data_IF_085426220935
#
_entry.id   IF_085426220935
#
_cell.length_a   1.000
_cell.length_b   1.000
_cell.length_c   1.000
_cell.angle_alpha   90.00
_cell.angle_beta   90.00
_cell.angle_gamma   90.00
#
_symmetry.space_group_name_H-M   'P 1'
#
loop_
_entity.id
_entity.type
_entity.pdbx_description
1 polymer ?
#
# COMPACT_ATOMS: atom_id res chain seq x y z
N UNK A 1 4.90 -22.13 3.90
CA UNK A 1 4.26 -21.68 5.25
C UNK A 1 2.85 -21.09 4.33
N UNK A 2 2.03 -21.49 5.08
CA UNK A 2 0.40 -20.89 4.55
C UNK A 2 0.56 -19.14 5.00
N UNK A 3 0.11 -17.97 4.05
CA UNK A 3 -0.09 -16.71 4.11
C UNK A 3 -1.41 -16.66 4.08
N UNK A 4 -1.97 -15.80 4.74
CA UNK A 4 -2.69 -14.94 4.41
C UNK A 4 -3.11 -13.60 3.67
N UNK A 5 -3.12 -13.15 2.61
CA UNK A 5 -2.75 -11.86 2.04
C UNK A 5 -4.72 -11.12 1.94
N UNK A 6 -4.84 -10.37 2.87
CA UNK A 6 -6.23 -9.12 2.78
C UNK A 6 -5.67 -8.18 1.52
N UNK A 7 -6.60 -8.01 0.66
CA UNK A 7 -6.54 -6.87 -0.07
C UNK A 7 -5.46 -7.10 -1.17
N UNK A 8 -6.01 -8.83 -1.54
CA UNK A 8 -5.12 -9.42 -2.70
C UNK A 8 -5.32 -9.17 -4.22
N UNK A 9 -6.34 -8.48 -4.24
CA UNK A 9 -6.59 -8.14 -5.66
C UNK A 9 -6.25 -6.80 -5.64
N UNK A 10 -5.92 -5.82 -4.44
CA UNK A 10 -5.63 -4.78 -5.02
C UNK A 10 -4.04 -4.61 -5.41
N UNK A 11 -3.69 -3.38 -5.73
CA UNK A 11 -1.72 -2.54 -6.30
C UNK A 11 -0.84 -3.57 -5.53
N UNK A 12 -0.34 -3.25 -3.78
CA UNK A 12 0.72 -4.07 -3.58
C UNK A 12 0.35 -5.82 -3.45
N UNK A 13 -1.10 -5.99 -2.72
CA UNK A 13 -1.55 -7.39 -2.23
C UNK A 13 -1.26 -8.28 -3.90
N UNK A 14 -1.70 -7.82 -4.91
CA UNK A 14 -1.73 -8.43 -5.95
C UNK A 14 -0.09 -8.75 -6.37
N UNK A 15 0.80 -8.25 -6.60
CA UNK A 15 2.38 -7.64 -6.26
C UNK A 15 2.78 -9.02 -5.23
N UNK A 16 2.60 -9.01 -4.24
CA UNK A 16 2.83 -9.67 -2.95
C UNK A 16 2.39 -11.27 -3.32
N UNK A 17 0.94 -11.42 -3.48
CA UNK A 17 0.57 -12.96 -4.04
C UNK A 17 1.35 -13.58 -4.85
N UNK A 18 2.15 -12.64 -6.39
CA UNK A 18 2.37 -13.48 -7.05
C UNK A 18 4.16 -13.65 -6.08
N UNK A 19 4.68 -13.03 -5.82
CA UNK A 19 5.86 -12.97 -5.54
C UNK A 19 6.09 -14.18 -4.38
N UNK A 20 5.00 -14.29 -3.49
CA UNK A 20 5.13 -15.38 -2.76
C UNK A 20 4.80 -16.61 -2.87
N UNK A 21 3.57 -16.61 -4.18
CA UNK A 21 3.93 -17.98 -4.68
C UNK A 21 4.65 -18.30 -5.89
N UNK A 22 5.92 -17.34 -6.43
CA UNK A 22 6.62 -17.99 -7.26
C UNK A 22 7.85 -17.86 -6.04
N UNK A 23 7.89 -18.01 -4.48
CA UNK A 23 8.34 -18.58 -3.85
C UNK A 23 8.52 -20.03 -3.44
N UNK A 24 7.34 -20.36 -3.61
CA UNK A 24 6.69 -21.72 -3.43
C UNK A 24 5.85 -21.81 -2.39
N UNK A 25 5.43 -20.67 -1.53
CA UNK A 25 4.69 -20.38 -0.24
C UNK A 25 2.92 -21.15 -0.99
N UNK A 26 2.33 -21.48 -0.01
CA UNK A 26 0.61 -21.48 0.07
C UNK A 26 0.47 -20.28 0.53
N UNK A 27 -0.63 -19.61 -0.60
CA UNK A 27 -1.15 -17.91 -0.40
C UNK A 27 -2.42 -18.03 -0.73
N UNK A 28 -3.62 -17.71 0.46
CA UNK A 28 -5.14 -17.31 0.13
C UNK A 28 -5.02 -15.83 -0.02
N UNK A 29 -5.56 -15.59 -1.10
CA UNK A 29 -6.09 -13.93 -0.84
C UNK A 29 -7.03 -13.75 -1.00
N UNK A 30 -7.54 -12.84 0.26
CA UNK A 30 -8.66 -12.20 0.33
C UNK A 30 -9.12 -10.92 0.24
N UNK A 31 -10.36 -10.60 -0.94
CA UNK A 31 -10.37 -9.28 -1.59
C UNK A 31 -12.07 -9.60 -1.94
N UNK A 32 -12.80 -7.74 -1.52
CA UNK A 32 -14.13 -7.98 -1.58
C UNK A 32 -14.96 -7.24 -3.36
N UNK A 33 -13.49 -6.95 -3.84
CA UNK A 33 -13.21 -6.34 -5.32
C UNK A 33 -14.17 -5.17 -5.11
N UNK A 34 -14.08 -4.39 -4.01
CA UNK A 34 -14.97 -3.03 -3.53
C UNK A 34 -14.22 -1.89 -4.88
N UNK A 35 -15.24 -1.41 -5.28
CA UNK A 35 -15.87 -0.73 -6.33
C UNK A 35 -15.19 0.61 -5.85
N UNK A 36 -14.19 1.23 -5.33
CA UNK A 36 -13.70 2.13 -5.03
C UNK A 36 -13.07 2.79 -6.61
N UNK A 37 -12.62 1.58 -6.99
CA UNK A 37 -11.95 1.98 -8.81
C UNK A 37 -12.44 0.56 -9.35
N UNK A 38 -12.55 0.57 -10.77
CA UNK A 38 -12.88 -0.50 -11.49
C UNK A 38 -12.62 -1.81 -11.63
N UNK A 39 -13.67 -2.84 -10.93
CA UNK A 39 -13.44 -4.00 -10.14
C UNK A 39 -12.31 -4.82 -11.86
N UNK A 40 -12.58 -4.43 -12.52
CA UNK A 40 -11.97 -5.52 -13.58
C UNK A 40 -10.56 -5.34 -13.66
N UNK A 41 -9.75 -4.29 -12.93
CA UNK A 41 -8.46 -3.90 -12.77
C UNK A 41 -8.41 -4.85 -11.71
N UNK A 42 -9.42 -5.26 -10.97
CA UNK A 42 -8.65 -5.83 -9.38
C UNK A 42 -8.81 -7.55 -9.94
N UNK A 43 -9.96 -7.90 -10.66
CA UNK A 43 -9.72 -8.88 -11.55
C UNK A 43 -8.50 -9.64 -12.47
N UNK A 44 -8.00 -8.48 -13.31
CA UNK A 44 -6.80 -9.00 -14.13
C UNK A 44 -5.51 -8.79 -13.26
N UNK A 45 -5.49 -7.95 -11.81
CA UNK A 45 -4.52 -8.16 -11.36
C UNK A 45 -4.39 -9.52 -10.27
N UNK A 46 -5.16 -10.79 -10.61
CA UNK A 46 -5.06 -11.76 -9.70
C UNK A 46 -4.53 -12.81 -10.95
N UNK A 47 -5.14 -12.62 -12.68
CA UNK A 47 -5.14 -13.74 -13.37
C UNK A 47 -3.59 -14.58 -13.61
N UNK A 48 -2.63 -14.03 -13.04
CA UNK A 48 -1.51 -14.42 -13.18
C UNK A 48 -1.47 -15.62 -11.93
N UNK A 49 -1.81 -14.99 -10.59
CA UNK A 49 -1.88 -15.30 -9.39
C UNK A 49 -2.96 -17.02 -9.49
N UNK A 50 -3.99 -16.88 -10.34
CA UNK A 50 -4.98 -18.54 -10.29
C UNK A 50 -4.08 -19.01 -11.04
N UNK A 51 -3.26 -19.02 -11.48
CA UNK A 51 -2.57 -20.17 -12.83
C UNK A 51 -1.59 -20.99 -11.43
N UNK A 52 -1.17 -20.70 -10.51
CA UNK A 52 -0.76 -21.50 -9.37
C UNK A 52 -1.72 -22.05 -8.61
N UNK A 53 -1.09 -23.87 -8.56
CA UNK A 53 -1.98 -24.49 -7.72
C UNK A 53 -1.87 -24.33 -6.27
N UNK A 54 -1.40 -23.70 -5.85
CA UNK A 54 -0.96 -22.88 -4.57
C UNK A 54 -1.61 -21.71 -3.96
N UNK A 55 -2.35 -21.16 -4.89
CA UNK A 55 -3.02 -19.93 -4.87
C UNK A 55 -4.47 -20.55 -4.38
N UNK A 56 -5.29 -19.92 -3.19
CA UNK A 56 -6.46 -19.98 -2.84
C UNK A 56 -7.64 -18.78 -3.17
N UNK A 57 -7.86 -18.43 -3.61
CA UNK A 57 -9.10 -16.94 -3.70
C UNK A 57 -9.93 -17.35 -2.89
N UNK A 58 -10.36 -16.06 -2.10
CA UNK A 58 -11.79 -16.10 -1.39
C UNK A 58 -12.28 -14.20 -1.96
N UNK A 59 -13.53 -14.77 -2.17
CA UNK A 59 -13.97 -13.13 -2.30
C UNK A 59 -14.73 -13.24 -1.34
N UNK A 60 -14.32 -12.07 -0.58
CA UNK A 60 -15.33 -11.59 1.41
C UNK A 60 -14.62 -10.62 1.76
N UNK A 61 -15.70 -9.91 2.13
CA UNK A 61 -15.36 -8.58 3.07
C UNK A 61 -14.36 -8.76 4.08
N UNK A 62 -13.90 -8.05 4.85
CA UNK A 62 -13.06 -8.65 5.96
C UNK A 62 -14.10 -7.94 7.00
N UNK A 63 -15.21 -6.80 6.86
CA UNK A 63 -16.27 -6.79 7.75
C UNK A 63 -17.28 -8.24 7.85
N UNK A 64 -16.94 -8.98 7.32
CA UNK A 64 -18.52 -9.95 7.08
C UNK A 64 -17.73 -11.19 7.60
N UNK A 65 -18.15 -11.47 8.97
CA UNK A 65 -17.53 -12.87 9.54
C UNK A 65 -18.16 -14.17 8.85
N UNK A 66 -18.87 -14.36 7.96
CA UNK A 66 -18.72 -15.61 6.68
C UNK A 66 -18.08 -15.80 5.99
N UNK A 67 -16.86 -14.50 5.43
CA UNK A 67 -15.88 -14.37 4.94
C UNK A 67 -14.84 -15.45 5.03
N UNK A 68 -14.53 -15.08 6.92
CA UNK A 68 -13.32 -15.70 7.65
C UNK A 68 -14.03 -17.41 7.73
N UNK A 69 -15.38 -17.66 7.80
CA UNK A 69 -15.67 -19.11 7.62
C UNK A 69 -15.20 -20.17 6.24
N UNK A 70 -14.62 -19.36 5.36
CA UNK A 70 -14.32 -19.62 3.80
C UNK A 70 -12.66 -19.59 4.20
N UNK A 71 -12.18 -19.17 4.86
CA UNK A 71 -10.79 -19.38 4.95
C UNK A 71 -10.12 -21.01 5.38
N UNK A 72 -8.90 -20.93 4.74
CA UNK A 72 -8.64 -22.55 5.61
C UNK A 72 -8.30 -22.40 7.28
N UNK A 73 -7.76 -23.35 7.53
CA UNK A 73 -7.80 -23.10 9.29
C UNK A 73 -6.52 -23.15 9.26
N UNK A 74 -5.73 -23.58 8.55
CA UNK A 74 -4.05 -23.88 8.58
C UNK A 74 -3.65 -22.28 7.80
N UNK A 75 -3.12 -21.54 8.51
CA UNK A 75 -2.42 -20.02 8.45
C UNK A 75 -1.32 -19.50 9.11
N UNK A 76 -0.11 -19.86 8.74
CA UNK A 76 0.80 -19.03 9.54
C UNK A 76 0.98 -17.89 9.77
N UNK A 77 1.07 -17.02 9.20
CA UNK A 77 0.87 -15.73 8.78
C UNK A 77 -0.42 -14.79 8.22
N UNK A 78 -0.46 -13.65 8.41
CA UNK A 78 -1.72 -12.52 8.11
C UNK A 78 -0.54 -11.21 7.30
N UNK A 79 -0.87 -10.97 6.36
CA UNK A 79 -0.71 -9.57 5.66
C UNK A 79 -1.63 -8.89 5.27
N UNK A 80 -1.92 -7.84 6.14
CA UNK A 80 -3.27 -7.20 6.16
C UNK A 80 -3.14 -5.76 5.32
N UNK A 81 -3.85 -6.10 4.26
CA UNK A 81 -3.53 -4.81 3.60
C UNK A 81 -4.76 -4.54 2.93
N UNK A 82 -6.29 -5.00 3.37
CA UNK A 82 -7.58 -4.68 2.88
C UNK A 82 -7.57 -3.41 3.56
N UNK A 83 -7.99 -2.39 2.70
CA UNK A 83 -8.04 -0.70 3.65
C UNK A 83 -8.64 0.31 2.37
N UNK A 84 -9.60 0.68 2.69
CA UNK A 84 -9.80 2.34 2.07
C UNK A 84 -8.79 2.82 2.14
N UNK A 85 -8.08 3.22 1.09
CA UNK A 85 -6.65 4.44 1.01
C UNK A 85 -7.14 5.39 0.55
N UNK A 86 -6.45 6.30 1.06
CA UNK A 86 -6.51 8.37 0.52
C UNK A 86 -6.81 9.08 1.59
N UNK A 87 -6.32 10.03 1.54
CA UNK A 87 -6.55 11.61 2.50
C UNK A 87 -7.94 12.00 1.55
N UNK A 88 -7.87 12.54 0.87
CA UNK A 88 -8.84 13.30 0.09
C UNK A 88 -10.38 12.32 0.18
N UNK A 89 -10.81 10.83 -0.33
CA UNK A 89 -12.01 10.26 -0.38
C UNK A 89 -12.08 9.95 1.22
N UNK A 90 -11.19 10.14 2.37
CA UNK A 90 -11.94 9.62 3.26
C UNK A 90 -12.61 10.97 4.20
N UNK A 91 -12.22 12.20 3.85
CA UNK A 91 -12.71 13.31 4.12
C UNK A 91 -14.11 13.50 3.79
N UNK A 92 -14.47 12.82 2.90
CA UNK A 92 -15.79 12.50 2.55
C UNK A 92 -16.81 11.70 2.59
N UNK A 93 -15.79 10.94 3.08
CA UNK A 93 -16.55 9.38 3.92
C UNK A 93 -15.44 8.74 5.05
N UNK A 94 -15.73 9.81 6.03
CA UNK A 94 -15.33 9.33 7.19
C UNK A 94 -16.03 7.39 7.60
N UNK A 95 -17.11 7.59 7.94
CA UNK A 95 -18.13 6.99 8.37
C UNK A 95 -17.00 5.31 7.40
N UNK A 96 -17.42 5.24 6.16
CA UNK A 96 -16.79 4.17 5.54
C UNK A 96 -15.61 3.53 5.76
N UNK A 97 -14.62 4.86 5.81
CA UNK A 97 -13.16 4.43 6.58
C UNK A 97 -13.22 4.00 7.89
N UNK A 98 -13.89 4.24 8.78
CA UNK A 98 -13.58 3.52 9.98
C UNK A 98 -14.16 2.37 10.32
N UNK A 99 -15.44 1.89 8.91
CA UNK A 99 -15.93 0.75 9.27
C UNK A 99 -15.18 -0.13 8.53
N UNK A 100 -14.43 0.16 7.57
CA UNK A 100 -13.80 -0.75 6.60
C UNK A 100 -11.90 -0.92 7.60
N UNK A 101 -11.44 0.22 7.99
CA UNK A 101 -10.08 0.14 8.19
C UNK A 101 -9.94 -0.19 9.92
N UNK A 102 -11.08 -0.09 10.65
CA UNK A 102 -10.99 0.44 12.13
C UNK A 102 -11.93 -1.56 12.48
N UNK A 103 -13.03 -1.53 11.97
CA UNK A 103 -14.02 -2.47 12.49
C UNK A 103 -13.83 -4.03 11.91
N UNK A 104 -12.94 -3.46 10.72
CA UNK A 104 -12.74 -4.53 9.71
C UNK A 104 -11.45 -5.34 10.17
N UNK A 105 -10.58 -4.60 10.57
CA UNK A 105 -9.22 -4.83 11.15
C UNK A 105 -9.53 -5.92 12.64
N UNK A 106 -10.64 -5.22 13.51
CA UNK A 106 -10.53 -5.70 14.67
C UNK A 106 -11.46 -7.05 13.91
N UNK A 107 -12.20 -7.32 13.32
CA UNK A 107 -12.70 -8.48 13.17
C UNK A 107 -11.64 -9.74 12.78
N UNK A 108 -11.04 -9.19 12.01
CA UNK A 108 -9.79 -10.15 11.30
C UNK A 108 -8.59 -10.27 12.79
N UNK A 109 -8.55 -9.79 13.49
CA UNK A 109 -7.82 -9.59 14.78
C UNK A 109 -8.58 -10.97 15.61
N UNK A 110 -9.86 -10.87 15.92
CA UNK A 110 -10.41 -11.79 16.47
C UNK A 110 -10.68 -13.14 15.73
N UNK A 111 -10.72 -12.98 14.40
CA UNK A 111 -10.04 -14.56 13.29
C UNK A 111 -8.63 -15.08 13.92
N UNK A 112 -7.99 -14.13 13.99
CA UNK A 112 -6.50 -14.46 14.29
C UNK A 112 -6.09 -15.17 15.44
N UNK A 113 -7.30 -14.48 16.69
CA UNK A 113 -7.28 -15.07 18.00
C UNK A 113 -8.10 -16.48 18.04
N UNK A 114 -8.71 -16.15 17.33
CA UNK A 114 -9.88 -17.86 17.51
C UNK A 114 -9.22 -18.79 17.16
N UNK A 115 -8.18 -18.49 16.20
CA UNK A 115 -7.50 -19.42 15.30
C UNK A 115 -6.03 -19.90 15.97
N UNK A 116 -5.57 -19.19 16.48
CA UNK A 116 -4.37 -19.12 16.85
C UNK A 116 -2.98 -18.85 16.10
N UNK A 117 -3.72 -18.00 14.90
CA UNK A 117 -2.65 -17.30 13.88
C UNK A 117 -1.39 -16.74 14.85
N UNK A 118 -0.76 -16.80 14.86
CA UNK A 118 0.80 -15.68 15.29
C UNK A 118 1.44 -14.60 15.23
N UNK A 119 1.33 -14.84 13.98
CA UNK A 119 2.12 -13.47 13.24
C UNK A 119 1.28 -12.54 12.27
N UNK A 120 1.34 -10.99 12.32
CA UNK A 120 1.09 -10.33 11.28
C UNK A 120 1.57 -8.97 11.15
N UNK A 121 1.48 -8.94 9.71
CA UNK A 121 1.91 -7.64 8.94
C UNK A 121 0.88 -6.90 8.75
N UNK A 122 0.50 -5.65 9.34
CA UNK A 122 -0.11 -4.37 9.23
C UNK A 122 -0.02 -3.45 8.11
N UNK A 123 -0.21 -3.46 7.10
CA UNK A 123 0.03 -2.03 6.22
C UNK A 123 -0.67 -0.58 7.10
N UNK A 124 0.36 0.12 7.77
CA UNK A 124 -0.03 1.16 8.11
C UNK A 124 0.27 2.33 7.11
N UNK A 125 0.49 3.50 7.12
CA UNK A 125 0.42 4.38 6.34
C UNK A 125 1.26 5.58 6.95
N UNK A 126 2.63 6.21 6.31
CA UNK A 126 2.78 7.99 6.28
C UNK A 126 1.95 9.06 6.95
N UNK A 127 0.86 8.42 6.74
CA UNK A 127 -0.20 9.60 7.08
C UNK A 127 -0.63 10.10 8.37
N UNK A 128 0.07 8.67 9.16
CA UNK A 128 -0.06 8.84 10.45
C UNK A 128 0.85 9.91 11.16
N UNK A 129 2.05 10.40 10.38
CA UNK A 129 2.29 11.61 10.67
C UNK A 129 1.80 13.15 10.59
N UNK A 130 0.85 12.82 9.86
CA UNK A 130 0.18 14.44 9.67
C UNK A 130 1.37 15.59 9.23
N UNK A 131 1.01 16.58 9.78
CA UNK A 131 1.92 17.65 9.97
C UNK A 131 3.46 17.72 10.42
N UNK A 132 3.80 16.75 10.68
CA UNK A 132 5.28 16.81 11.69
C UNK A 132 6.20 17.76 10.85
N UNK A 133 6.91 18.31 11.69
CA UNK A 133 7.90 19.73 10.77
C UNK A 133 8.76 18.59 11.25
N UNK A 134 9.11 17.71 11.97
CA UNK A 134 10.47 16.99 11.46
C UNK A 134 10.50 16.47 10.57
N UNK A 135 11.51 16.21 10.11
CA UNK A 135 11.65 15.30 8.70
C UNK A 135 13.42 15.00 8.79
N UNK A 136 13.65 13.62 8.35
CA UNK A 136 12.77 12.64 7.75
C UNK A 136 11.93 12.15 9.56
N UNK A 137 10.87 11.87 8.40
CA UNK A 137 9.57 11.08 9.67
C UNK A 137 10.29 9.41 10.48
N UNK A 138 10.45 9.70 11.50
CA UNK A 138 10.86 8.61 12.52
C UNK A 138 9.77 7.72 13.43
N UNK A 139 10.07 6.92 13.47
CA UNK A 139 8.67 5.72 14.14
C UNK A 139 8.93 6.05 15.60
N UNK A 140 9.27 6.96 16.35
CA UNK A 140 9.31 7.67 17.90
C UNK A 140 8.61 8.22 17.50
N UNK A 141 8.61 9.20 16.55
CA UNK A 141 6.83 10.28 16.36
C UNK A 141 5.69 9.38 16.88
N UNK A 142 5.28 10.08 17.85
CA UNK A 142 3.73 9.20 18.42
C UNK A 142 2.96 9.36 17.09
N UNK A 143 2.71 10.33 16.14
CA UNK A 143 1.80 10.40 15.31
C UNK A 143 0.29 9.96 16.10
N UNK A 144 0.46 10.90 16.78
CA UNK A 144 -0.75 11.40 17.80
C UNK A 144 -1.83 12.27 16.95
N UNK A 145 -1.18 13.25 16.45
CA UNK A 145 -1.87 14.39 15.68
C UNK A 145 -2.27 13.89 14.04
N UNK A 146 -3.11 13.15 13.88
CA UNK A 146 -3.77 12.64 12.10
C UNK A 146 -4.44 13.75 11.64
N UNK A 147 -4.19 14.03 10.81
CA UNK A 147 -4.97 15.09 9.62
C UNK A 147 -5.96 15.36 8.81
N UNK A 148 -6.39 13.86 8.54
CA UNK A 148 -7.47 12.93 7.90
C UNK A 148 -8.39 11.65 8.82
N UNK A 149 -9.68 11.35 8.33
CA UNK A 149 -9.58 10.49 9.14
C UNK A 149 -9.00 9.26 8.35
N UNK A 150 -8.74 8.96 7.77
CA UNK A 150 -7.87 7.88 6.83
C UNK A 150 -6.62 8.00 7.80
N UNK A 151 -6.18 8.48 7.75
CA UNK A 151 -5.03 8.54 8.95
C UNK A 151 -5.30 8.12 10.17
N UNK A 152 -6.36 9.26 10.87
CA UNK A 152 -6.33 8.54 12.54
C UNK A 152 -7.01 6.60 12.54
N UNK A 153 -7.74 6.21 11.20
CA UNK A 153 -8.44 4.86 10.83
C UNK A 153 -6.57 3.97 11.17
N UNK A 154 -5.61 4.41 10.19
CA UNK A 154 -4.52 3.78 10.56
C UNK A 154 -3.68 3.81 11.29
N UNK A 155 -3.79 4.87 12.41
CA UNK A 155 -3.21 5.04 13.94
C UNK A 155 -3.91 4.35 14.75
N UNK A 156 -5.11 4.04 14.77
CA UNK A 156 -6.04 2.97 15.69
C UNK A 156 -6.09 1.55 15.18
N UNK A 157 -5.54 1.50 13.99
CA UNK A 157 -4.97 -0.18 13.58
C UNK A 157 -3.88 -0.68 14.71
N UNK A 158 -2.94 0.07 13.93
CA UNK A 158 -1.38 0.43 15.08
C UNK A 158 -1.62 0.29 16.58
N UNK A 159 -2.60 0.72 17.24
CA UNK A 159 -3.06 0.61 18.28
C UNK A 159 -3.57 -0.51 18.82
N UNK A 160 -4.59 -1.09 18.14
CA UNK A 160 -5.75 -2.40 18.21
C UNK A 160 -4.34 -3.42 18.00
N UNK A 161 -3.51 -3.55 16.41
CA UNK A 161 -2.56 -4.78 16.80
C UNK A 161 -1.70 -5.00 17.82
N UNK A 162 -1.07 -3.47 18.86
CA UNK A 162 -0.32 -3.69 19.80
C UNK A 162 -1.35 -4.14 20.85
N UNK A 163 -2.46 -4.25 21.35
CA UNK A 163 -3.13 -4.27 21.95
C UNK A 163 -3.95 -5.83 22.21
N UNK A 164 -4.05 -6.78 20.77
CA UNK A 164 -3.92 -7.89 20.27
C UNK A 164 -2.71 -8.51 20.45
N UNK A 165 -1.73 -8.20 20.43
CA UNK A 165 -0.45 -8.76 20.38
C UNK A 165 -0.01 -8.97 22.24
N UNK A 166 -0.57 -7.68 22.56
CA UNK A 166 0.12 -8.22 24.29
C UNK A 166 -0.79 -8.92 24.73
N UNK A 167 -2.17 -9.12 24.31
CA UNK A 167 -3.33 -10.13 25.20
C UNK A 167 -3.58 -11.43 24.99
N UNK A 168 -2.95 -11.27 23.46
CA UNK A 168 -3.34 -13.18 22.84
C UNK A 168 -2.28 -13.32 22.54
N UNK A 169 -1.21 -12.66 22.17
CA UNK A 169 0.51 -13.24 21.87
C UNK A 169 0.72 -13.34 20.33
N UNK A 170 -0.09 -12.34 19.71
CA UNK A 170 0.36 -11.83 18.57
C UNK A 170 1.22 -11.36 17.99
N UNK A 171 2.57 -11.49 17.10
CA UNK A 171 3.81 -11.20 17.01
C UNK A 171 2.82 -10.47 16.05
N UNK A 172 3.53 -9.24 16.09
CA UNK A 172 3.06 -8.06 14.69
C UNK A 172 4.13 -7.16 14.45
N UNK A 173 4.44 -6.79 13.07
CA UNK A 173 5.04 -5.81 12.37
C UNK A 173 3.87 -4.52 11.68
N UNK A 174 3.57 -2.97 11.99
CA UNK A 174 3.06 -2.51 11.64
C UNK A 174 3.92 -1.53 10.70
N UNK A 175 3.78 -1.87 9.23
CA UNK A 175 4.31 -1.25 7.97
C UNK A 175 4.00 0.22 7.30
N UNK A 176 4.36 1.73 8.41
CA UNK A 176 4.38 2.47 7.49
C UNK A 176 4.51 2.79 6.21
N UNK A 177 4.04 2.60 5.12
CA UNK A 177 3.95 2.69 4.24
C UNK A 177 4.22 4.13 3.41
N UNK A 178 5.64 4.80 2.80
CA UNK A 178 5.70 6.00 2.09
C UNK A 178 4.59 5.73 0.59
N UNK A 179 4.54 6.81 0.05
CA UNK A 179 4.09 6.85 -1.76
C UNK A 179 4.31 5.36 -2.58
N UNK A 180 4.33 4.42 -2.48
CA UNK A 180 4.03 3.41 -3.12
C UNK A 180 3.73 3.41 -4.82
N UNK A 181 4.41 3.33 -5.68
CA UNK A 181 4.23 3.77 -6.96
C UNK A 181 5.08 2.21 -7.84
N UNK A 182 4.61 1.95 -9.05
CA UNK A 182 4.41 0.81 -10.06
C UNK A 182 4.04 0.46 -10.95
N UNK A 183 4.06 -0.87 -11.81
CA UNK A 183 2.69 -1.02 -12.08
C UNK A 183 1.46 -2.06 -11.46
N UNK A 184 0.95 -1.50 -11.85
CA UNK A 184 -1.13 -1.76 -11.41
C UNK A 184 -1.17 -1.14 -10.06
N UNK A 185 -0.70 0.03 -10.36
CA UNK A 185 -0.92 1.28 -9.06
C UNK A 185 -2.23 1.84 -9.41
N UNK A 186 -3.18 2.12 -8.54
CA UNK A 186 -4.36 2.58 -8.46
C UNK A 186 -4.71 3.76 -9.42
N UNK A 187 -5.57 3.77 -10.17
CA UNK A 187 -5.64 4.68 -11.39
C UNK A 187 -6.31 6.26 -11.21
N UNK A 188 -6.72 6.15 -9.61
CA UNK A 188 -6.78 7.71 -8.69
C UNK A 188 -5.32 7.92 -8.22
N UNK A 189 -4.71 7.51 -8.52
CA UNK A 189 -3.42 7.78 -7.79
C UNK A 189 -2.58 8.70 -8.49
N UNK A 190 -1.50 10.07 -8.66
CA UNK A 190 -1.18 11.02 -9.22
C UNK A 190 -0.25 10.34 -10.63
N UNK A 191 0.71 9.30 -10.07
CA UNK A 191 1.41 8.72 -11.75
C UNK A 191 0.82 8.51 -12.15
N UNK A 192 -0.31 7.61 -11.58
CA UNK A 192 -1.41 6.68 -12.87
C UNK A 192 -2.02 7.83 -13.90
N UNK A 193 -2.93 9.07 -12.99
CA UNK A 193 -3.61 9.96 -13.14
C UNK A 193 -2.82 10.74 -14.41
N UNK A 194 -1.70 11.09 -14.40
CA UNK A 194 -0.88 11.94 -15.03
C UNK A 194 -0.35 11.43 -16.49
N UNK A 195 0.01 10.20 -16.26
CA UNK A 195 -0.09 8.99 -17.02
C UNK A 195 -0.96 8.96 -18.46
N UNK A 196 -2.28 8.79 -17.76
CA UNK A 196 -3.45 9.01 -18.60
C UNK A 196 -3.53 10.24 -19.35
N UNK A 197 -3.49 11.24 -18.70
CA UNK A 197 -3.60 12.56 -19.04
C UNK A 197 -2.53 13.32 -20.26
N UNK A 198 -1.66 12.71 -19.94
CA UNK A 198 -0.58 12.70 -20.94
C UNK A 198 -0.61 11.36 -22.19
N UNK A 199 -0.96 10.42 -21.72
CA UNK A 199 -1.66 9.81 -23.36
C UNK A 199 -2.52 10.19 -24.07
N UNK A 200 -3.38 11.14 -23.19
CA UNK A 200 -4.84 11.10 -23.69
C UNK A 200 -4.33 13.24 -24.55
N UNK A 201 -3.36 13.29 -24.53
CA UNK A 201 -3.02 14.33 -24.67
C UNK A 201 -3.51 15.88 -24.18
N UNK A 202 -3.51 15.66 -22.96
CA UNK A 202 -4.69 16.53 -22.11
C UNK A 202 -3.80 17.25 -21.17
N UNK A 203 -3.98 18.68 -20.58
CA UNK A 203 -3.10 19.25 -19.64
C UNK A 203 -3.35 18.82 -18.47
N UNK A 204 -1.83 18.45 -17.77
CA UNK A 204 -2.11 17.93 -16.50
C UNK A 204 -2.23 19.20 -15.41
N UNK A 205 -3.27 18.82 -14.29
CA UNK A 205 -3.30 19.75 -13.77
C UNK A 205 -2.24 19.70 -12.26
N UNK A 206 -1.51 20.58 -12.32
CA UNK A 206 -0.59 20.77 -10.73
C UNK A 206 -1.24 21.63 -9.79
N UNK A 207 -1.56 20.93 -8.49
CA UNK A 207 -2.22 22.12 -7.53
C UNK A 207 -0.84 22.37 -6.58
N UNK A 208 -0.86 24.05 -6.76
CA UNK A 208 0.50 24.20 -5.99
C UNK A 208 1.32 24.98 -7.08
N UNK A 209 2.75 25.58 -6.48
CA UNK A 209 3.80 25.91 -7.02
C UNK A 209 4.68 24.49 -7.56
N UNK A 210 4.65 23.50 -7.46
CA UNK A 210 4.89 21.89 -7.97
C UNK A 210 6.29 21.54 -6.76
N UNK A 211 6.52 22.87 -5.52
CA UNK A 211 7.35 22.40 -4.55
C UNK A 211 7.16 21.17 -3.88
N UNK A 212 6.42 20.83 -3.84
CA UNK A 212 5.58 19.98 -2.41
C UNK A 212 6.57 18.29 -2.76
N UNK A 213 6.99 18.02 -1.81
CA UNK A 213 7.96 16.33 -2.17
C UNK A 213 7.38 15.20 -1.27
N UNK A 214 7.90 14.65 -2.38
CA UNK A 214 7.31 12.92 -1.77
C UNK A 214 8.07 12.06 -1.82
N UNK A 215 8.23 11.36 -0.54
CA UNK A 215 9.31 9.90 -0.86
C UNK A 215 8.61 9.14 -1.47
N UNK A 216 8.33 8.82 -2.57
CA UNK A 216 8.05 7.43 -3.97
C UNK A 216 9.10 6.51 -3.69
N UNK A 217 8.49 5.41 -3.33
CA UNK A 217 8.82 3.55 -3.17
C UNK A 217 8.04 3.01 -4.24
N UNK A 218 9.57 2.57 -4.66
CA UNK A 218 8.76 1.86 -5.87
C UNK A 218 8.58 0.40 -5.58
N UNK A 219 7.48 -0.82 -6.34
CA UNK A 219 6.89 -1.65 -5.69
C UNK A 219 7.42 -2.79 -5.21
N UNK A 220 8.88 -3.21 -5.99
CA UNK A 220 9.88 -4.14 -5.62
C UNK A 220 10.48 -3.91 -3.96
N UNK A 221 11.02 -2.68 -4.23
CA UNK A 221 11.73 -2.64 -2.39
C UNK A 221 10.46 -2.59 -1.74
N UNK A 222 9.23 -2.32 -1.87
CA UNK A 222 7.92 -3.01 -0.56
C UNK A 222 8.24 -3.92 -0.70
N UNK A 223 8.08 -5.02 -1.35
CA UNK A 223 7.53 -6.18 -1.44
C UNK A 223 8.99 -6.60 -0.50
N UNK A 224 10.09 -6.11 -1.04
CA UNK A 224 11.59 -7.05 0.11
C UNK A 224 11.23 -5.94 1.28
N UNK A 225 11.06 -4.99 1.66
CA UNK A 225 10.69 -4.58 2.81
C UNK A 225 9.33 -5.56 3.64
N UNK A 226 8.16 -6.07 2.91
CA UNK A 226 7.57 -7.06 3.82
C UNK A 226 8.12 -8.04 3.66
N UNK A 227 8.73 -8.83 2.82
CA UNK A 227 9.67 -10.26 3.18
C UNK A 227 10.22 -10.30 4.33
N UNK A 228 11.38 -9.15 4.20
CA UNK A 228 12.00 -9.05 5.41
C UNK A 228 11.49 -8.59 6.70
N UNK A 229 10.36 -8.28 6.90
CA UNK A 229 9.37 -7.99 7.47
C UNK A 229 8.94 -9.05 7.81
N UNK A 230 8.09 -10.08 7.01
CA UNK A 230 7.90 -11.94 7.60
C UNK A 230 8.85 -12.51 8.18
N UNK A 231 10.30 -12.38 7.25
CA UNK A 231 11.13 -13.04 7.98
C UNK A 231 11.67 -13.06 9.49
N UNK A 232 11.61 -11.46 9.68
CA UNK A 232 12.14 -11.05 10.87
C UNK A 232 11.01 -11.69 11.82
N UNK A 233 9.84 -11.53 11.48
CA UNK A 233 8.58 -12.48 12.79
C UNK A 233 9.05 -13.47 13.25
N UNK A 234 9.35 -14.70 11.68
CA UNK A 234 9.84 -15.83 12.26
C UNK A 234 10.63 -16.35 13.22
N UNK A 235 11.91 -15.12 12.94
CA UNK A 235 12.89 -15.53 14.72
C UNK A 235 12.87 -14.80 15.34
N UNK A 236 11.89 -13.37 15.60
CA UNK A 236 11.56 -12.73 16.69
C UNK A 236 10.17 -12.90 17.45
N UNK A 237 9.93 -13.92 18.13
CA UNK A 237 8.65 -14.12 19.15
C UNK A 237 9.01 -12.98 19.98
N UNK A 238 7.60 -12.48 20.76
CA UNK A 238 7.13 -11.33 21.36
C UNK A 238 7.39 -10.00 20.74
N UNK A 239 7.34 -10.42 19.13
CA UNK A 239 7.84 -9.07 18.95
C UNK A 239 6.14 -7.86 18.69
N UNK A 240 6.46 -6.81 18.96
CA UNK A 240 5.51 -5.36 18.18
C UNK A 240 6.35 -4.45 17.73
N UNK A 241 6.60 -4.22 16.66
CA UNK A 241 7.55 -3.26 15.83
C UNK A 241 6.74 -2.09 15.00
N UNK A 242 6.88 -0.91 14.68
CA UNK A 242 6.35 -0.08 13.90
C UNK A 242 7.14 0.55 13.39
N UNK A 243 7.31 0.21 11.84
CA UNK A 243 8.33 0.15 10.72
C UNK A 243 7.81 1.17 9.55
N UNK A 244 8.81 2.12 9.23
CA UNK A 244 8.81 2.79 7.88
C UNK A 244 8.97 2.05 6.76
N UNK A 245 8.37 2.09 5.73
CA UNK A 245 8.96 1.54 4.32
C UNK A 245 8.86 2.39 3.39
N UNK A 246 9.80 3.15 3.06
CA UNK A 246 10.32 4.70 2.15
C UNK A 246 11.44 4.30 1.29
N UNK A 247 11.51 4.97 0.05
CA UNK A 247 12.71 5.16 -0.80
C UNK A 247 13.72 6.12 -0.11
N UNK A 248 13.48 6.35 1.01
CA UNK A 248 15.13 6.98 1.43
C UNK A 248 14.98 8.14 0.74
N UNK A 249 14.05 8.84 -0.03
CA UNK A 249 14.30 10.04 -1.06
C UNK A 249 13.33 11.25 -1.46
N UNK A 250 13.58 11.73 -1.60
CA UNK A 250 12.06 12.76 -2.04
C UNK A 250 12.26 13.31 -3.80
N UNK A 251 11.09 13.13 -4.22
CA UNK A 251 10.89 14.04 -5.77
C UNK A 251 9.74 15.04 -5.69
N UNK A 252 10.00 15.98 -6.24
CA UNK A 252 9.59 17.07 -6.18
C UNK A 252 7.97 16.97 -7.09
N UNK A 253 7.22 17.75 -6.90
CA UNK A 253 5.86 17.31 -7.86
C UNK A 253 5.64 17.81 -9.58
N UNK A 254 6.79 18.42 -10.02
CA UNK A 254 7.59 19.30 -10.87
C UNK A 254 8.94 18.04 -11.59
N UNK A 255 9.27 17.26 -10.38
CA UNK A 255 10.27 16.67 -11.38
C UNK A 255 9.23 14.93 -11.15
N UNK A 256 8.22 14.53 -11.05
CA UNK A 256 7.86 13.69 -10.77
C UNK A 256 6.81 13.78 -12.57
N UNK A 257 5.97 14.81 -12.69
CA UNK A 257 5.75 15.46 -13.72
C UNK A 257 6.65 15.36 -15.14
N UNK A 258 7.97 15.66 -14.79
CA UNK A 258 8.98 15.63 -15.96
C UNK A 258 9.16 14.03 -16.11
N UNK A 259 9.37 13.55 -15.24
CA UNK A 259 9.92 12.04 -15.36
C UNK A 259 8.76 11.75 -15.86
N UNK A 260 7.51 11.02 -15.26
CA UNK A 260 6.32 10.95 -15.76
C UNK A 260 6.36 10.76 -17.84
N UNK A 261 6.43 12.45 -18.01
CA UNK A 261 6.35 13.07 -19.72
C UNK A 261 7.07 12.25 -20.25
N UNK A 262 8.64 12.14 -19.61
CA UNK A 262 10.23 11.74 -20.04
C UNK A 262 9.62 10.23 -20.52
N UNK A 263 9.39 9.35 -19.61
CA UNK A 263 9.04 7.94 -19.41
C UNK A 263 8.03 7.55 -20.84
N UNK A 264 7.03 8.82 -21.15
CA UNK A 264 5.86 8.43 -22.17
C UNK A 264 6.68 8.74 -23.29
N UNK A 265 7.50 9.44 -23.39
CA UNK A 265 8.15 10.35 -24.56
C UNK A 265 7.13 11.45 -25.31
N UNK A 266 6.56 12.05 -24.23
CA UNK A 266 5.50 13.39 -24.81
C UNK A 266 6.07 15.03 -23.74
N UNK A 267 5.85 16.03 -24.22
CA UNK A 267 6.03 17.21 -23.52
C UNK A 267 4.59 17.48 -22.61
N UNK A 268 4.82 17.73 -21.42
CA UNK A 268 3.54 17.81 -20.40
C UNK A 268 2.81 19.25 -20.77
N UNK A 269 1.79 19.81 -21.34
CA UNK A 269 0.98 20.97 -20.73
C UNK A 269 0.83 20.83 -19.56
N UNK A 270 1.13 22.41 -19.04
CA UNK A 270 0.46 21.88 -17.12
C UNK A 270 -0.15 23.72 -17.17
N UNK A 271 -1.31 22.89 -16.54
CA UNK A 271 -2.26 23.97 -15.77
C UNK A 271 -2.66 23.98 -14.12
N UNK A 272 -1.95 25.18 -13.84
CA UNK A 272 -1.33 25.29 -12.36
C UNK A 272 -2.79 26.02 -11.90
N UNK A 273 -2.93 25.48 -10.77
CA UNK A 273 -4.21 25.62 -9.77
C UNK A 273 -3.91 25.95 -8.57
N UNK A 274 -5.13 26.70 -7.87
CA UNK A 274 -4.79 26.68 -6.42
C UNK A 274 -4.50 25.82 -5.63
N UNK A 275 -3.35 25.60 -4.39
CA UNK A 275 -3.50 24.29 -3.11
C UNK A 275 -4.45 24.11 -3.03
N UNK A 276 -4.17 22.36 -2.50
CA UNK A 276 -5.69 22.22 -2.04
C UNK A 276 -5.42 21.94 -0.52
N UNK A 277 -6.82 21.95 0.20
CA UNK A 277 -6.62 21.37 1.76
C UNK A 277 -6.40 19.85 1.73
N UNK A 278 -5.57 19.84 3.23
CA UNK A 278 -4.94 18.72 3.35
C UNK A 278 -4.03 17.76 2.68
N UNK A 279 -3.14 18.65 1.66
CA UNK A 279 -1.76 18.35 1.48
C UNK A 279 -0.49 18.73 2.32
N UNK A 280 0.23 17.75 2.76
CA UNK A 280 1.72 17.76 3.46
C UNK A 280 2.43 18.08 2.31
N UNK A 281 3.19 19.09 2.72
CA UNK A 281 4.21 19.49 2.05
C UNK A 281 5.18 18.76 1.62
N UNK A 282 5.92 18.28 2.45
CA UNK A 282 6.63 16.83 2.66
C UNK A 282 6.72 15.61 2.87
N UNK A 283 6.90 14.52 2.49
CA UNK A 283 6.93 12.92 3.09
C UNK A 283 8.57 12.98 2.96
N UNK A 284 9.18 12.51 3.47
CA UNK A 284 10.68 11.85 3.50
C UNK A 284 10.37 11.24 4.85
N UNK A 285 11.23 9.85 4.50
CA UNK A 285 11.26 8.63 5.57
C UNK A 285 12.55 8.30 6.23
N UNK A 286 12.71 7.77 7.57
CA UNK A 286 13.92 7.60 7.82
C UNK A 286 13.63 5.68 7.83
N UNK A 287 14.70 5.24 7.26
CA UNK A 287 14.48 4.16 7.10
C UNK A 287 15.71 3.09 7.46
N UNK A 288 16.47 3.57 8.52
CA UNK A 288 17.21 3.24 9.32
C UNK A 288 17.01 2.12 10.41
N UNK A 289 15.56 2.07 10.74
CA UNK A 289 14.86 0.95 11.74
C UNK A 289 14.69 -0.18 10.64
N UNK A 290 14.18 -0.46 9.65
CA UNK A 290 13.90 -1.12 8.51
C UNK A 290 15.60 -1.61 7.96
N UNK A 291 16.36 -0.68 7.57
CA UNK A 291 17.85 -1.49 7.73
C UNK A 291 18.04 -2.23 8.70
N UNK A 292 18.18 -2.16 10.12
CA UNK A 292 18.91 -3.12 11.51
C UNK A 292 17.67 -4.24 11.37
N UNK A 293 16.38 -3.94 11.20
CA UNK A 293 15.91 -4.99 11.63
C UNK A 293 15.83 -6.28 10.46
N UNK A 294 15.02 -5.47 8.89
CA UNK A 294 15.17 -6.72 8.02
C UNK A 294 16.27 -6.25 7.02
N UNK A 295 17.18 -5.79 7.40
CA UNK A 295 18.40 -5.52 5.76
C UNK A 295 17.74 -4.60 4.74
N UNK A 296 16.42 -3.78 4.69
CA UNK A 296 15.81 -3.06 3.98
C UNK A 296 16.65 -1.97 3.60
N UNK A 297 16.93 -2.40 1.79
CA UNK A 297 17.70 -0.73 1.12
C UNK A 297 16.86 -0.79 -0.28
N UNK A 298 16.28 0.00 -0.26
CA UNK A 298 15.39 0.80 -1.52
C UNK A 298 16.35 1.10 -2.51
N UNK A 299 16.50 0.29 -3.24
CA UNK A 299 17.49 0.41 -4.68
C UNK A 299 16.98 0.78 -5.94
N UNK A 300 15.47 1.03 -6.64
CA UNK A 300 14.72 1.56 -7.78
C UNK A 300 15.07 2.90 -7.69
N UNK A 301 16.22 3.82 -8.39
CA UNK A 301 15.62 4.92 -8.70
C UNK A 301 14.18 5.45 -9.58
N UNK A 302 13.95 6.31 -9.12
CA UNK A 302 12.81 6.92 -9.47
C UNK A 302 12.36 6.79 -11.25
N UNK A 303 13.52 7.57 -11.71
CA UNK A 303 13.64 7.91 -12.77
C UNK A 303 13.52 6.00 -13.81
N UNK A 304 14.17 5.10 -12.83
CA UNK A 304 13.66 3.59 -13.61
C UNK A 304 12.32 3.18 -12.81
N UNK A 305 11.58 3.39 -12.24
CA UNK A 305 10.52 3.15 -11.52
C UNK A 305 9.73 3.41 -12.46
N UNK A 306 9.74 4.78 -12.70
CA UNK A 306 8.80 5.48 -13.73
C UNK A 306 8.46 5.06 -15.11
N UNK A 307 10.06 4.34 -15.67
CA UNK A 307 10.14 3.91 -16.83
C UNK A 307 9.07 2.20 -16.71
N UNK A 308 9.87 1.68 -15.85
CA UNK A 308 9.12 0.53 -15.90
C UNK A 308 7.51 0.53 -15.95
N UNK A 309 6.93 1.67 -14.83
CA UNK A 309 5.76 1.95 -14.45
C UNK A 309 4.68 2.45 -16.48
N UNK A 310 5.85 3.50 -17.03
CA UNK A 310 5.12 3.78 -18.05
C UNK A 310 5.15 2.66 -19.09
N UNK A 311 6.41 1.53 -19.52
CA UNK A 311 6.32 0.38 -20.14
C UNK A 311 5.04 -0.60 -19.78
N UNK A 312 4.44 -0.64 -18.54
CA UNK A 312 3.44 -1.72 -18.37
C UNK A 312 2.01 -0.43 -18.59
N UNK A 313 2.16 0.38 -18.28
CA UNK A 313 0.80 1.59 -18.50
C UNK A 313 0.59 1.82 -20.23
N UNK A 314 1.66 1.92 -21.03
CA UNK A 314 1.26 1.51 -22.74
C UNK A 314 1.16 0.10 -23.00
N UNK A 315 2.04 -0.99 -22.48
CA UNK A 315 1.32 -2.27 -22.85
C UNK A 315 -0.52 -2.38 -22.17
N UNK A 316 -1.04 -2.35 -20.84
CA UNK A 316 -2.51 -2.26 -20.71
C UNK A 316 -3.43 -1.35 -21.72
N UNK A 317 -3.11 -0.30 -22.14
CA UNK A 317 -3.47 0.44 -22.95
C UNK A 317 -3.77 -0.05 -24.73
N UNK A 318 -2.66 -0.49 -24.93
CA UNK A 318 -2.44 -1.60 -26.46
C UNK A 318 -3.53 -2.74 -26.39
N UNK A 319 -3.21 -3.73 -25.12
CA UNK A 319 -4.52 -4.62 -24.79
C UNK A 319 -5.61 -4.09 -24.75
N UNK A 320 -6.34 -2.90 -24.41
CA UNK A 320 -7.31 -2.59 -24.11
C UNK A 320 -7.84 -1.94 -25.14
N UNK A 321 -7.18 -2.06 -26.50
CA UNK A 321 -7.68 -1.29 -27.74
C UNK A 321 -7.93 -0.22 -27.72
N UNK A 322 -7.06 1.24 -26.81
CA UNK A 322 -7.47 2.60 -26.94
C UNK A 322 -6.26 3.17 -27.75
N UNK A 323 -5.55 2.53 -28.57
CA UNK A 323 -5.03 3.31 -29.95
C UNK A 323 -5.41 3.09 -31.08
N UNK A 324 -7.13 3.88 -31.52
CA UNK A 324 -7.24 3.98 -33.08
C UNK A 324 -7.27 5.81 -33.01
#
# INVERSE_FOLDING_TARGET
MSVLVTGAAGFIGSHLVERLLDEGQEVVGLDNFDSFYDPSVKERNLDRAREFARFTEVRGDIRDPEAYEKLPYEIDTVVHLAALAGVRPSIRDPYGYFDVNVRGTLLLLDFMKELGIPRLLFGSSSSVYGNSATVPFREDDAGDRPISPYAATKRAGELMVHAHGHLYGIDAVCLRFFTVYGPRQRPDLAIHTFSRRLAEGLPIQMYGDGTSERDYTYIDDILDGIEGAMRYLERSPGTYEIVNLGGARTVTLRDMIVHVATALGVSPQIEVLCEQAGDVRRTFADVSKAERLFGYRPSVSFEEGTRRFAEWFLSERACAGVFG
#
